data_IF_177885765811
#
_entry.id   IF_177885765811
#
_cell.length_a   1.000
_cell.length_b   1.000
_cell.length_c   1.000
_cell.angle_alpha   90.00
_cell.angle_beta   90.00
_cell.angle_gamma   90.00
#
_symmetry.space_group_name_H-M   'P 1'
#
loop_
_entity.id
_entity.type
_entity.pdbx_description
1 polymer ?
#
# COMPACT_ATOMS: atom_id res chain seq x y z
N UNK A 1 0.48 13.83 13.03
CA UNK A 1 1.70 14.07 12.05
C UNK A 1 2.81 13.93 12.04
N UNK A 2 4.03 14.37 13.18
CA UNK A 2 5.21 14.30 13.87
C UNK A 2 5.20 12.78 14.28
N UNK A 3 3.67 12.12 14.78
CA UNK A 3 4.40 10.36 15.70
C UNK A 3 4.60 9.84 13.92
N UNK A 4 3.94 9.86 12.72
CA UNK A 4 4.42 9.15 11.62
C UNK A 4 5.60 9.30 10.98
N UNK A 5 6.05 10.71 11.11
CA UNK A 5 7.79 11.30 10.80
C UNK A 5 8.48 10.80 11.74
N UNK A 6 8.61 10.83 13.33
CA UNK A 6 9.15 10.19 14.17
C UNK A 6 9.31 8.58 14.35
N UNK A 7 8.06 7.87 13.47
CA UNK A 7 8.40 6.08 13.17
C UNK A 7 9.11 6.50 12.13
N UNK A 8 9.45 6.97 11.11
CA UNK A 8 9.69 6.84 9.77
C UNK A 8 11.33 7.32 9.92
N UNK A 9 11.71 8.59 11.12
CA UNK A 9 12.95 8.03 11.90
C UNK A 9 13.57 7.21 12.68
N UNK A 10 12.87 6.01 12.82
CA UNK A 10 13.50 5.37 13.88
C UNK A 10 14.51 4.14 13.04
N UNK A 11 15.67 3.80 13.51
CA UNK A 11 16.47 3.10 13.09
C UNK A 11 15.58 1.25 12.40
N UNK A 12 16.27 0.68 11.26
CA UNK A 12 16.08 -0.39 10.64
C UNK A 12 16.06 -1.31 12.12
N UNK A 13 15.13 -2.32 12.68
CA UNK A 13 15.19 -3.22 13.49
C UNK A 13 14.01 -4.48 12.62
N UNK A 14 14.65 -5.97 12.70
CA UNK A 14 14.06 -6.66 12.51
C UNK A 14 13.14 -7.56 13.69
N UNK A 15 13.31 -6.92 14.77
CA UNK A 15 12.09 -7.52 15.60
C UNK A 15 10.86 -6.71 16.17
N UNK A 16 10.88 -5.39 15.30
CA UNK A 16 10.07 -4.28 15.57
C UNK A 16 10.45 -3.62 13.91
N UNK A 17 9.92 -4.43 13.18
CA UNK A 17 9.27 -3.43 11.96
C UNK A 17 8.42 -2.84 11.56
N UNK A 18 8.53 -1.66 10.70
CA UNK A 18 8.04 -0.50 9.77
C UNK A 18 7.38 -0.95 9.11
N UNK A 19 6.15 -1.22 9.01
CA UNK A 19 5.50 -1.38 7.60
C UNK A 19 4.51 -0.22 7.29
N UNK A 20 4.91 0.09 5.90
CA UNK A 20 3.13 1.27 5.87
C UNK A 20 2.75 0.45 4.53
N UNK A 21 1.07 0.95 4.62
CA UNK A 21 0.30 0.04 4.06
C UNK A 21 -0.93 0.80 3.60
N UNK A 22 -1.06 0.54 2.45
CA UNK A 22 -2.33 1.50 1.40
C UNK A 22 -3.14 0.34 0.69
N UNK A 23 -4.21 1.05 0.05
CA UNK A 23 -4.94 0.26 -1.19
C UNK A 23 -5.11 0.88 -2.32
N UNK A 24 -5.45 0.46 -3.50
CA UNK A 24 -5.24 1.31 -4.90
C UNK A 24 -6.25 0.24 -5.34
N UNK A 25 -7.52 0.98 -6.22
CA UNK A 25 -8.43 0.50 -6.96
C UNK A 25 -7.96 0.41 -8.44
N UNK A 26 -7.77 -0.97 -9.16
CA UNK A 26 -7.87 -0.71 -10.65
C UNK A 26 -8.93 -1.47 -11.35
N UNK A 27 -9.05 -0.74 -12.04
CA UNK A 27 -10.79 -1.26 -13.45
C UNK A 27 -9.70 -2.16 -14.14
N UNK A 28 -10.30 -3.52 -14.20
CA UNK A 28 -10.57 -4.22 -15.28
C UNK A 28 -10.92 -3.87 -16.80
N UNK A 29 -10.04 -3.71 -17.72
CA UNK A 29 -10.26 -3.27 -19.15
C UNK A 29 -10.30 -4.31 -20.08
N UNK A 30 -10.64 -4.79 -20.99
CA UNK A 30 -10.34 -5.21 -22.07
C UNK A 30 -10.69 -4.36 -23.40
N UNK A 31 -9.65 -4.34 -24.69
CA UNK A 31 -9.73 -3.45 -25.34
C UNK A 31 -11.28 -3.90 -26.16
N UNK A 32 -11.63 -2.62 -26.65
CA UNK A 32 -12.79 -3.43 -27.58
C UNK A 32 -12.43 -3.33 -29.26
N UNK A 33 -10.96 -2.85 -29.39
CA UNK A 33 -10.63 -3.89 -30.94
C UNK A 33 -8.72 -3.78 -30.38
N UNK A 34 -8.76 -4.80 -31.38
CA UNK A 34 -6.88 -5.14 -30.66
C UNK A 34 -6.08 -4.13 -31.20
N UNK A 35 -5.40 -3.38 -30.38
CA UNK A 35 -4.45 -2.54 -30.47
C UNK A 35 -3.39 -2.99 -31.92
N UNK A 36 -2.83 -2.11 -32.69
CA UNK A 36 -2.20 -2.00 -33.68
C UNK A 36 -0.20 -1.91 -32.97
N UNK A 37 0.49 -2.66 -33.32
CA UNK A 37 1.57 -2.75 -33.05
C UNK A 37 2.06 -1.32 -34.09
N UNK A 38 3.35 -0.88 -33.89
CA UNK A 38 3.94 0.32 -34.18
C UNK A 38 5.06 -0.44 -35.83
N UNK A 39 4.79 0.28 -36.53
CA UNK A 39 5.57 -0.37 -38.03
C UNK A 39 6.11 1.16 -38.18
N UNK A 40 7.39 0.58 -38.94
CA UNK A 40 8.29 2.20 -39.75
C UNK A 40 7.82 3.09 -40.52
N UNK A 41 7.31 4.51 -39.68
CA UNK A 41 6.43 5.72 -40.22
C UNK A 41 5.39 5.72 -39.84
N UNK A 42 4.89 4.54 -38.56
CA UNK A 42 3.27 4.54 -38.50
C UNK A 42 3.37 4.46 -36.74
N UNK A 43 2.99 5.64 -36.02
CA UNK A 43 3.01 4.92 -34.48
C UNK A 43 1.73 3.84 -34.05
N UNK A 44 2.28 3.47 -32.85
CA UNK A 44 1.45 2.06 -32.46
C UNK A 44 -0.10 2.86 -32.44
N UNK A 45 -1.25 2.48 -32.76
CA UNK A 45 -2.66 2.80 -32.59
C UNK A 45 -3.25 2.19 -31.45
N UNK A 46 -3.69 2.38 -30.57
CA UNK A 46 -4.82 1.80 -29.34
C UNK A 46 -6.42 3.01 -29.80
N UNK A 47 -7.05 1.40 -30.14
CA UNK A 47 -8.52 1.88 -30.32
C UNK A 47 -8.92 2.56 -28.52
N UNK A 48 -10.28 3.18 -28.90
CA UNK A 48 -10.98 4.57 -27.40
C UNK A 48 -11.94 3.68 -27.07
N UNK A 49 -12.34 2.52 -27.71
CA UNK A 49 -13.52 1.47 -27.25
C UNK A 49 -12.92 0.77 -26.17
N UNK A 50 -13.45 0.47 -25.03
CA UNK A 50 -12.92 -0.90 -24.03
C UNK A 50 -14.41 -0.82 -23.26
N UNK A 51 -14.34 -2.64 -22.74
CA UNK A 51 -15.40 -3.44 -22.25
C UNK A 51 -14.88 -3.27 -20.87
N UNK A 52 -15.58 -2.85 -19.56
CA UNK A 52 -14.96 -2.61 -18.56
C UNK A 52 -15.74 -4.24 -17.27
N UNK A 53 -15.19 -4.78 -16.91
CA UNK A 53 -15.27 -6.27 -16.30
C UNK A 53 -15.46 -5.95 -14.83
N UNK A 54 -15.34 -4.70 -14.26
CA UNK A 54 -15.68 -4.23 -13.11
C UNK A 54 -14.29 -4.15 -12.24
N UNK A 55 -14.21 -3.45 -11.08
CA UNK A 55 -12.61 -3.28 -10.56
C UNK A 55 -11.96 -4.09 -9.42
N UNK A 56 -10.90 -4.58 -9.24
CA UNK A 56 -10.93 -4.97 -8.39
C UNK A 56 -9.97 -4.21 -6.96
N UNK A 57 -9.53 -5.01 -6.08
CA UNK A 57 -8.93 -3.64 -4.89
C UNK A 57 -7.13 -4.59 -4.69
N UNK A 58 -6.36 -4.05 -4.75
CA UNK A 58 -4.32 -3.56 -4.64
C UNK A 58 -4.26 -2.96 -2.76
N UNK A 59 -4.32 -4.42 -2.20
CA UNK A 59 -3.36 -3.97 -0.77
C UNK A 59 -1.85 -4.13 -1.37
N UNK A 60 -1.15 -2.54 -0.79
CA UNK A 60 -0.06 -2.97 -0.98
C UNK A 60 0.64 -2.28 0.76
N UNK A 61 1.38 -3.49 1.23
CA UNK A 61 2.35 -3.58 1.88
C UNK A 61 3.75 -2.97 1.99
N UNK A 62 4.84 -2.13 2.36
CA UNK A 62 5.84 -2.12 1.96
C UNK A 62 6.50 -1.85 3.51
N UNK A 63 8.12 -2.20 3.71
CA UNK A 63 8.83 -2.08 4.86
C UNK A 63 9.56 -1.04 3.89
N UNK A 64 10.11 0.24 4.48
CA UNK A 64 10.37 1.17 3.47
C UNK A 64 12.29 0.50 3.64
N UNK A 65 12.78 0.48 4.96
CA UNK A 65 14.20 -0.07 5.30
C UNK A 65 14.87 -1.16 5.19
N UNK A 66 14.17 -2.05 4.43
CA UNK A 66 14.32 -3.19 4.17
C UNK A 66 14.28 -3.54 2.45
N UNK A 67 13.25 -2.49 2.04
CA UNK A 67 13.14 -2.69 1.08
C UNK A 67 12.34 -3.92 0.06
N UNK A 68 11.37 -4.31 1.06
CA UNK A 68 10.65 -5.66 0.67
C UNK A 68 9.19 -4.97 0.27
N UNK A 69 8.32 -5.50 -0.51
CA UNK A 69 6.77 -5.81 -0.45
C UNK A 69 6.04 -6.66 -0.25
N UNK A 70 4.94 -6.47 0.04
CA UNK A 70 3.83 -8.10 0.11
C UNK A 70 2.49 -6.91 -0.52
N UNK A 71 1.95 -7.65 -1.44
CA UNK A 71 0.97 -7.06 -2.11
C UNK A 71 -0.23 -8.26 -2.58
N UNK A 72 -1.31 -7.99 -2.36
CA UNK A 72 -2.96 -8.76 -2.34
C UNK A 72 -3.33 -8.32 -3.56
N UNK A 73 -3.97 -9.07 -4.40
CA UNK A 73 -4.72 -8.28 -5.17
C UNK A 73 -6.07 -9.28 -4.39
N UNK A 74 -7.54 -7.99 -4.77
CA UNK A 74 -9.09 -9.07 -3.40
C UNK A 74 -9.86 -8.32 -4.80
N UNK A 75 -10.86 -8.96 -4.52
CA UNK A 75 -12.48 -8.35 -5.11
C UNK A 75 -13.31 -7.23 -4.58
N UNK A 76 -12.64 -7.13 -3.11
CA UNK A 76 -13.15 -6.15 -2.13
C UNK A 76 -12.46 -5.72 -1.27
N UNK A 77 -12.65 -4.73 -0.65
CA UNK A 77 -11.89 -4.22 0.63
C UNK A 77 -12.79 -3.67 1.63
N UNK A 78 -13.53 -4.64 1.92
CA UNK A 78 -14.28 -4.55 3.11
C UNK A 78 -13.23 -4.83 4.72
N UNK A 79 -13.69 -4.54 5.97
CA UNK A 79 -12.83 -4.87 6.92
C UNK A 79 -12.84 -5.93 7.13
N UNK A 80 -13.06 -7.40 6.25
CA UNK A 80 -12.76 -8.89 6.68
C UNK A 80 -11.76 -8.82 5.44
N UNK A 81 -11.75 -8.75 4.34
CA UNK A 81 -10.10 -8.24 3.58
C UNK A 81 -9.48 -7.93 4.36
N UNK A 82 -9.33 -6.59 4.77
CA UNK A 82 -8.53 -6.02 5.35
C UNK A 82 -7.84 -6.72 6.42
N UNK A 83 -8.84 -7.22 7.16
CA UNK A 83 -8.26 -8.04 8.46
C UNK A 83 -7.44 -9.55 8.08
N UNK A 84 -7.37 -10.27 7.46
CA UNK A 84 -7.43 -11.31 6.33
C UNK A 84 -5.78 -10.67 5.95
N UNK A 85 -6.10 -9.87 5.25
CA UNK A 85 -4.25 -8.84 4.89
C UNK A 85 -4.04 -9.01 5.55
N UNK A 86 -3.91 -7.98 6.61
CA UNK A 86 -2.97 -7.95 8.26
C UNK A 86 -2.91 -8.81 8.49
N UNK A 87 -3.54 -9.97 9.12
CA UNK A 87 -3.23 -11.46 9.71
C UNK A 87 -2.08 -12.17 8.43
N UNK A 88 -2.17 -11.74 7.46
CA UNK A 88 -1.10 -12.46 6.74
C UNK A 88 0.17 -11.74 7.21
N UNK A 89 0.21 -10.40 6.71
CA UNK A 89 1.77 -9.55 7.22
C UNK A 89 2.40 -9.77 8.65
N UNK A 90 1.35 -10.19 9.60
CA UNK A 90 1.68 -10.78 10.78
C UNK A 90 2.45 -11.79 10.80
N UNK A 91 1.50 -13.06 10.32
CA UNK A 91 2.09 -14.66 10.26
C UNK A 91 2.70 -15.14 8.76
N UNK A 92 2.84 -14.96 8.08
CA UNK A 92 3.57 -15.15 6.58
C UNK A 92 4.66 -14.29 6.54
N UNK A 93 4.41 -12.69 6.36
CA UNK A 93 5.55 -12.09 6.40
C UNK A 93 6.44 -11.45 7.30
N UNK A 94 5.81 -11.57 8.69
CA UNK A 94 6.80 -11.23 9.76
C UNK A 94 6.37 -11.90 10.87
N UNK A 95 6.43 -13.67 10.77
CA UNK A 95 6.56 -14.21 11.88
C UNK A 95 6.91 -14.20 13.21
N UNK A 96 8.28 -13.86 13.22
CA UNK A 96 8.95 -13.93 14.48
C UNK A 96 9.20 -12.42 14.59
N UNK A 97 8.81 -10.92 14.38
CA UNK A 97 8.93 -10.19 14.82
C UNK A 97 8.45 -9.73 16.12
N UNK A 98 8.31 -9.31 16.86
CA UNK A 98 8.04 -9.58 18.39
C UNK A 98 6.35 -8.43 18.30
N UNK A 99 6.83 -6.85 17.29
CA UNK A 99 5.78 -6.08 17.12
C UNK A 99 5.89 -5.66 15.85
N UNK A 100 4.97 -4.92 15.11
CA UNK A 100 4.84 -4.41 13.73
C UNK A 100 4.39 -3.27 13.82
N UNK A 101 5.02 -2.15 13.76
CA UNK A 101 4.31 -0.97 13.73
C UNK A 101 3.74 -0.96 12.04
N UNK A 102 2.20 -0.67 12.05
CA UNK A 102 1.47 -0.49 10.74
C UNK A 102 1.36 1.05 10.68
N UNK A 103 1.68 1.53 9.58
CA UNK A 103 1.51 2.86 9.58
C UNK A 103 0.59 2.90 8.13
N UNK A 104 -0.60 3.52 7.97
CA UNK A 104 -1.05 3.24 7.11
C UNK A 104 -2.71 4.83 7.12
N UNK A 105 -3.21 5.09 6.63
CA UNK A 105 -4.24 6.01 6.34
C UNK A 105 -5.42 5.50 7.73
N UNK A 106 -6.43 6.74 7.91
CA UNK A 106 -7.40 6.59 8.49
C UNK A 106 -8.82 5.86 7.44
N UNK A 107 -8.62 5.13 7.20
CA UNK A 107 -10.00 4.54 6.67
C UNK A 107 -10.87 3.81 7.13
N UNK A 108 -11.97 3.91 7.24
CA UNK A 108 -12.91 3.19 8.37
C UNK A 108 -12.76 1.80 8.38
N UNK A 109 -12.10 0.70 7.97
CA UNK A 109 -11.58 -0.33 7.47
C UNK A 109 -10.79 -0.82 8.86
N UNK A 110 -9.59 0.36 8.55
CA UNK A 110 -8.26 0.36 9.72
C UNK A 110 -8.42 0.25 10.97
N UNK A 111 -9.32 -0.46 11.31
CA UNK A 111 -9.44 -0.80 13.03
C UNK A 111 -9.11 -2.05 13.57
N UNK A 112 -8.74 -1.92 14.88
CA UNK A 112 -9.00 -3.03 15.53
C UNK A 112 -9.80 -3.84 15.85
N UNK A 113 -10.96 -3.30 15.54
CA UNK A 113 -12.39 -4.07 15.55
C UNK A 113 -12.73 -4.64 14.22
N UNK A 114 -12.16 -4.66 13.28
CA UNK A 114 -12.40 -5.22 11.91
C UNK A 114 -11.69 -6.75 12.39
N UNK A 115 -10.80 -6.69 13.23
CA UNK A 115 -10.28 -8.30 13.86
C UNK A 115 -11.29 -8.55 14.74
N UNK A 116 -12.25 -8.28 15.24
CA UNK A 116 -13.56 -8.59 16.26
C UNK A 116 -14.31 -9.44 15.34
N UNK A 117 -14.31 -8.79 14.57
CA UNK A 117 -15.57 -8.74 13.27
C UNK A 117 -15.21 -10.00 12.60
N UNK A 118 -13.65 -10.17 12.18
CA UNK A 118 -13.44 -11.57 11.22
C UNK A 118 -13.03 -12.87 11.73
N UNK A 119 -12.34 -12.49 12.98
CA UNK A 119 -11.61 -13.63 14.03
C UNK A 119 -12.11 -14.25 15.43
N UNK A 120 -12.01 -15.23 15.84
CA UNK A 120 -12.02 -15.27 17.34
C UNK A 120 -11.66 -14.95 18.06
N UNK A 121 -12.19 -14.01 19.20
CA UNK A 121 -11.89 -13.54 20.17
C UNK A 121 -10.15 -13.33 20.37
N UNK A 122 -10.00 -14.71 20.72
CA UNK A 122 -8.63 -14.92 20.85
C UNK A 122 -7.51 -15.07 19.83
N UNK A 123 -8.04 -14.96 18.64
CA UNK A 123 -6.87 -14.82 17.37
C UNK A 123 -7.37 -13.22 17.18
N UNK A 124 -8.27 -12.62 17.23
CA UNK A 124 -8.40 -10.96 17.08
C UNK A 124 -7.65 -10.10 17.94
N UNK A 125 -7.46 -10.77 19.49
CA UNK A 125 -6.65 -10.35 20.52
C UNK A 125 -4.92 -10.63 20.52
N UNK A 126 -4.53 -11.70 19.88
CA UNK A 126 -3.40 -12.15 19.57
C UNK A 126 -2.69 -11.26 17.84
N UNK A 127 -3.80 -10.70 17.20
CA UNK A 127 -3.13 -9.99 15.92
C UNK A 127 -3.37 -8.60 16.53
N UNK A 128 -4.32 -8.27 17.23
CA UNK A 128 -3.95 -6.48 17.72
C UNK A 128 -2.76 -6.53 18.77
N UNK A 129 -2.42 -7.26 19.56
CA UNK A 129 -1.21 -7.09 20.62
C UNK A 129 -0.11 -7.23 19.38
N UNK A 130 0.01 -8.05 18.12
CA UNK A 130 1.10 -7.95 16.82
C UNK A 130 1.03 -6.57 16.37
N UNK A 131 0.37 -5.74 16.46
CA UNK A 131 0.55 -4.37 15.86
C UNK A 131 0.30 -3.34 16.70
N UNK A 132 0.82 -2.24 16.59
CA UNK A 132 1.54 -0.80 16.72
C UNK A 132 0.70 0.00 15.23
N UNK A 133 -0.60 0.48 15.53
CA UNK A 133 -1.08 1.54 14.62
C UNK A 133 -0.95 2.81 14.74
N UNK A 134 -0.48 3.17 13.36
CA UNK A 134 0.12 4.54 13.26
C UNK A 134 -0.89 5.31 12.63
N UNK A 135 -1.78 6.33 12.60
CA UNK A 135 -3.04 6.75 11.50
C UNK A 135 -1.82 8.25 10.80
N UNK A 136 -2.14 7.86 9.42
CA UNK A 136 -1.31 9.79 8.62
C UNK A 136 -2.68 10.46 9.46
N UNK A 137 -2.64 11.53 9.30
CA UNK A 137 -3.52 12.44 9.22
C UNK A 137 -4.46 12.67 8.41
N UNK A 138 -5.50 12.86 8.79
CA UNK A 138 -7.21 13.25 7.61
C UNK A 138 -6.46 14.30 6.43
N UNK A 139 -6.60 13.74 5.01
CA UNK A 139 -5.90 14.58 3.82
C UNK A 139 -4.03 14.38 4.09
N UNK A 140 -3.93 13.57 5.07
CA UNK A 140 -2.10 13.80 4.80
C UNK A 140 -1.50 12.21 3.70
N UNK A 141 -2.48 12.14 2.87
CA UNK A 141 -1.78 10.88 2.49
C UNK A 141 -0.64 10.54 1.35
N UNK A 142 -0.34 11.93 1.37
CA UNK A 142 1.07 11.71 1.24
C UNK A 142 2.19 11.51 1.62
N UNK A 143 2.33 11.31 3.09
CA UNK A 143 2.81 11.29 4.20
C UNK A 143 3.10 9.37 4.27
N UNK A 144 2.41 8.75 3.50
CA UNK A 144 2.08 7.42 3.62
C UNK A 144 2.87 7.23 2.29
N UNK A 145 4.01 5.95 3.21
CA UNK A 145 5.07 5.69 1.66
C UNK A 145 4.67 4.32 1.13
N UNK A 146 3.78 3.34 1.59
CA UNK A 146 3.15 2.95 0.80
C UNK A 146 2.24 3.41 -0.70
N UNK A 147 1.48 4.51 -0.59
CA UNK A 147 1.64 5.28 -2.36
C UNK A 147 2.21 5.86 -2.82
N UNK A 148 4.00 5.58 -2.68
CA UNK A 148 4.54 5.77 -3.69
C UNK A 148 4.64 4.44 -4.15
N UNK A 149 5.30 3.50 -3.31
CA UNK A 149 4.98 1.70 -4.07
C UNK A 149 3.78 1.46 -4.67
N UNK A 150 2.85 2.03 -4.14
CA UNK A 150 1.24 1.80 -5.54
C UNK A 150 1.68 2.89 -6.48
N UNK A 151 2.64 3.97 -6.79
CA UNK A 151 2.46 4.46 -7.91
C UNK A 151 3.97 4.09 -8.78
N UNK A 152 4.58 3.60 -8.24
CA UNK A 152 5.61 2.77 -9.18
C UNK A 152 5.28 1.53 -9.58
N UNK A 153 4.01 0.72 -8.64
CA UNK A 153 3.78 -0.80 -8.81
C UNK A 153 2.58 -0.16 -10.54
N UNK A 154 1.79 0.89 -10.03
CA UNK A 154 1.25 1.61 -11.37
C UNK A 154 1.93 1.76 -12.30
N UNK A 155 2.91 3.22 -12.53
CA UNK A 155 3.64 3.00 -13.69
C UNK A 155 4.81 1.64 -14.28
N UNK A 156 5.12 0.71 -13.72
CA UNK A 156 5.92 -0.41 -13.88
C UNK A 156 5.25 -1.20 -14.39
N UNK A 157 3.86 -1.65 -14.06
CA UNK A 157 3.44 -2.74 -14.12
C UNK A 157 1.78 -2.49 -14.90
N UNK A 158 0.92 -1.31 -13.90
CA UNK A 158 -0.21 -1.90 -14.11
C UNK A 158 -0.76 -0.77 -14.78
N UNK A 159 -0.05 0.41 -15.55
CA UNK A 159 -0.02 1.11 -16.62
C UNK A 159 -0.49 0.94 -18.05
N UNK A 160 -1.60 -0.33 -17.97
CA UNK A 160 -2.05 -0.76 -19.01
C UNK A 160 -4.24 -1.72 -19.16
N UNK A 161 -4.26 -1.51 -20.39
CA UNK A 161 -5.36 -2.66 -20.12
C UNK A 161 -5.22 -4.44 -19.83
N UNK A 162 -5.98 -4.43 -18.89
CA UNK A 162 -6.03 -6.07 -18.34
C UNK A 162 -7.55 -6.40 -17.70
N UNK A 163 -7.90 -7.24 -18.66
CA UNK A 163 -9.35 -7.56 -18.29
C UNK A 163 -9.51 -8.88 -17.12
N UNK A 164 -8.63 -9.06 -16.72
CA UNK A 164 -8.67 -10.38 -15.41
C UNK A 164 -8.25 -10.06 -14.14
N UNK A 165 -9.00 -10.65 -13.08
CA UNK A 165 -8.14 -10.56 -11.88
C UNK A 165 -6.87 -12.13 -12.08
N UNK A 166 -6.52 -12.52 -12.90
CA UNK A 166 -5.73 -13.54 -12.52
C UNK A 166 -4.58 -12.64 -13.56
N UNK A 167 -4.87 -12.37 -14.07
CA UNK A 167 -3.95 -11.51 -14.96
C UNK A 167 -3.02 -10.85 -14.32
N UNK A 168 -4.35 -9.78 -13.34
CA UNK A 168 -3.38 -8.47 -12.49
C UNK A 168 -2.80 -9.70 -11.41
N UNK A 169 -3.01 -10.52 -11.09
CA UNK A 169 -2.38 -11.12 -9.82
C UNK A 169 -0.53 -12.12 -10.18
N UNK A 170 -1.05 -12.64 -11.54
CA UNK A 170 0.97 -12.98 -12.03
C UNK A 170 1.61 -11.52 -12.13
N UNK A 171 0.82 -10.87 -13.02
CA UNK A 171 1.55 -9.38 -13.38
C UNK A 171 2.12 -8.90 -11.80
N UNK A 172 1.48 -8.96 -11.05
CA UNK A 172 1.67 -8.13 -9.85
C UNK A 172 2.62 -9.36 -8.77
N UNK A 173 2.62 -10.47 -9.03
CA UNK A 173 3.40 -11.03 -8.55
C UNK A 173 5.05 -11.44 -9.17
N UNK A 174 5.15 -11.14 -10.85
CA UNK A 174 6.09 -10.94 -10.93
C UNK A 174 7.03 -9.92 -10.57
N UNK A 175 6.02 -8.52 -11.42
CA UNK A 175 6.26 -7.76 -10.54
C UNK A 175 7.42 -7.50 -8.83
N UNK A 176 5.99 -8.20 -8.40
CA UNK A 176 7.04 -7.92 -6.64
C UNK A 176 7.89 -8.61 -6.15
N UNK A 177 8.15 -9.45 -6.97
CA UNK A 177 9.78 -10.48 -6.99
C UNK A 177 10.69 -9.84 -7.61
N UNK A 178 10.83 -9.40 -9.06
CA UNK A 178 11.50 -8.49 -9.00
C UNK A 178 12.17 -7.11 -8.53
N UNK A 179 10.63 -6.28 -7.97
CA UNK A 179 11.12 -5.39 -7.06
C UNK A 179 11.48 -5.56 -6.13
N UNK A 180 11.51 -6.81 -5.25
CA UNK A 180 12.12 -7.45 -3.81
C UNK A 180 13.20 -7.82 -4.25
N UNK A 181 14.21 -8.26 -5.40
CA UNK A 181 15.28 -8.25 -5.89
C UNK A 181 15.92 -7.28 -5.79
N UNK A 182 15.44 -6.11 -5.81
CA UNK A 182 16.66 -4.77 -6.56
C UNK A 182 17.13 -3.92 -5.19
N UNK A 183 16.88 -4.22 -3.86
CA UNK A 183 17.10 -3.66 -2.84
C UNK A 183 16.82 -2.13 -2.33
N UNK A 184 15.58 -2.11 -3.35
CA UNK A 184 14.86 -0.73 -3.60
C UNK A 184 14.44 -0.11 -2.13
N UNK A 185 15.08 0.40 -1.88
CA UNK A 185 14.58 1.09 -0.28
C UNK A 185 13.89 2.88 -0.85
N UNK A 186 13.06 2.99 0.45
CA UNK A 186 12.73 4.48 0.28
C UNK A 186 13.44 5.06 1.14
N UNK A 187 14.05 6.47 0.85
CA UNK A 187 14.87 7.36 1.06
C UNK A 187 13.88 8.33 1.22
N UNK A 188 13.13 8.65 2.10
CA UNK A 188 12.67 9.80 3.06
C UNK A 188 13.14 10.65 3.28
N UNK A 189 12.87 11.98 2.97
CA UNK A 189 13.26 12.88 3.25
C UNK A 189 12.78 14.15 3.92
N UNK A 190 11.36 14.09 4.23
CA UNK A 190 10.84 15.07 4.38
C UNK A 190 9.98 14.64 6.56
N UNK A 191 10.88 16.07 6.95
CA UNK A 191 11.38 15.48 8.49
C UNK A 191 10.48 16.85 9.13
N UNK A 192 10.48 16.39 11.14
CA UNK A 192 9.70 17.62 11.50
C UNK A 192 9.85 18.92 11.34
N UNK A 193 11.44 19.04 10.72
CA UNK A 193 11.74 20.58 10.91
C UNK A 193 10.75 21.32 9.33
N UNK A 194 10.81 20.03 8.85
CA UNK A 194 10.41 20.68 7.35
C UNK A 194 8.87 20.75 7.31
N UNK A 195 8.23 19.91 8.31
CA UNK A 195 6.90 20.34 8.32
C UNK A 195 6.59 21.22 9.01
N UNK A 196 7.31 21.38 10.03
CA UNK A 196 6.79 22.92 10.90
C UNK A 196 6.84 24.23 9.99
N UNK A 197 7.76 24.01 9.04
CA UNK A 197 7.84 25.45 7.94
C UNK A 197 6.57 25.05 7.12
N UNK A 198 7.01 24.02 6.50
CA UNK A 198 5.51 24.15 5.01
C UNK A 198 4.43 24.37 5.59
N UNK A 199 4.31 23.55 6.77
CA UNK A 199 2.41 24.03 7.71
C UNK A 199 2.36 24.15 8.54
N UNK A 200 3.08 25.47 8.96
CA UNK A 200 3.20 26.33 9.73
C UNK A 200 1.60 26.40 10.24
N UNK A 201 0.51 26.93 9.11
CA UNK A 201 -0.65 26.85 9.82
C UNK A 201 -1.70 25.73 9.94
N UNK A 202 -1.37 24.31 10.04
CA UNK A 202 -1.52 23.40 11.24
C UNK A 202 -1.10 23.02 12.34
N UNK A 203 -0.10 23.65 12.67
CA UNK A 203 0.48 24.21 14.49
C UNK A 203 -0.31 25.11 14.48
N UNK A 204 -0.65 25.32 16.24
CA UNK A 204 -1.12 26.39 17.11
C UNK A 204 0.04 27.59 17.02
N UNK A 205 -0.67 28.74 17.24
CA UNK A 205 0.25 29.48 17.44
C UNK A 205 -0.12 29.84 18.35
N UNK A 206 1.27 30.22 19.13
CA UNK A 206 1.27 30.29 21.12
C UNK A 206 1.23 32.18 21.13
N UNK A 207 0.86 33.29 19.91
CA UNK A 207 0.54 34.48 20.15
C UNK A 207 -1.07 34.64 19.54
N UNK A 208 -1.85 34.47 19.81
CA UNK A 208 -3.02 35.48 20.01
C UNK A 208 -3.15 36.76 21.31
#
# INVERSE_FOLDING_TARGET
MERVLDVYKKPYDEEFPVVCMDESPKQLIEEGQPSQAMKPGQEARVDYEYIRHGVVNIFMANEPLRGKRFVEITAFKTKKDWALFVKRIADEWYPTAKKITLVMDNFKTHSASAFYETFEPAEAKRLWDRFEFVYTPKHGSWLNMAEIELHVLNGQCLNRHISTMLKINEEVAAWQHNRNNKNSKINWQFENKDARIKLKRLYPSLHD
#
